data_IF_933937316395
#
_entry.id   IF_933937316395
#
_cell.length_a   1.000
_cell.length_b   1.000
_cell.length_c   1.000
_cell.angle_alpha   90.00
_cell.angle_beta   90.00
_cell.angle_gamma   90.00
#
_symmetry.space_group_name_H-M   'P 1'
#
loop_
_entity.id
_entity.type
_entity.pdbx_description
1 polymer ?
#
# COMPACT_ATOMS: atom_id res chain seq x y z
N UNK A 1 10.80 -23.31 32.82
CA UNK A 1 10.39 -22.26 32.24
C UNK A 1 9.66 -23.40 30.58
N UNK A 2 10.37 -24.53 30.05
CA UNK A 2 10.20 -25.30 29.18
C UNK A 2 8.84 -26.30 29.26
N UNK A 3 8.65 -26.52 30.41
CA UNK A 3 7.64 -27.88 30.36
C UNK A 3 6.14 -27.40 30.53
N UNK A 4 6.27 -25.99 30.53
CA UNK A 4 4.74 -25.49 30.43
C UNK A 4 4.38 -25.45 28.50
N UNK A 5 5.33 -25.05 27.86
CA UNK A 5 5.66 -24.64 26.99
C UNK A 5 5.56 -26.35 26.23
N UNK A 6 5.93 -27.60 26.31
CA UNK A 6 6.09 -28.71 25.88
C UNK A 6 4.24 -28.68 26.34
N UNK A 7 3.76 -29.03 27.60
CA UNK A 7 2.52 -29.55 27.87
C UNK A 7 1.34 -28.72 26.39
N UNK A 8 1.67 -27.35 26.44
CA UNK A 8 0.84 -26.48 25.25
C UNK A 8 1.00 -27.57 23.69
N UNK A 9 1.75 -27.38 23.95
CA UNK A 9 2.44 -28.47 22.54
C UNK A 9 2.04 -29.59 22.09
N UNK A 10 1.78 -30.52 23.04
CA UNK A 10 1.02 -31.69 23.00
C UNK A 10 -0.43 -31.61 23.02
N UNK A 11 -0.81 -30.50 24.04
CA UNK A 11 -2.53 -30.12 23.93
C UNK A 11 -3.18 -29.92 22.56
N UNK A 12 -2.11 -28.62 21.89
CA UNK A 12 -2.60 -28.69 20.23
C UNK A 12 -2.28 -29.43 19.47
N UNK A 13 -1.45 -30.11 19.34
CA UNK A 13 -1.22 -31.44 18.47
C UNK A 13 -2.19 -32.15 18.93
N UNK A 14 -2.73 -32.44 20.21
CA UNK A 14 -3.84 -33.18 20.41
C UNK A 14 -5.09 -32.83 20.04
N UNK A 15 -5.45 -31.79 19.83
CA UNK A 15 -6.55 -31.03 19.61
C UNK A 15 -6.67 -30.65 18.03
N UNK A 16 -5.16 -30.68 17.36
CA UNK A 16 -5.42 -30.96 15.85
C UNK A 16 -5.58 -32.48 15.09
N UNK A 17 -5.32 -33.24 15.65
CA UNK A 17 -5.71 -35.14 15.24
C UNK A 17 -7.50 -34.90 15.60
N UNK A 18 -8.01 -34.52 16.73
CA UNK A 18 -9.24 -34.78 16.95
C UNK A 18 -10.07 -33.88 15.55
N UNK A 19 -9.88 -32.51 15.05
CA UNK A 19 -10.25 -31.94 14.10
C UNK A 19 -10.32 -32.71 13.28
N UNK A 20 -9.04 -33.11 12.69
CA UNK A 20 -8.99 -34.50 11.43
C UNK A 20 -9.99 -35.40 11.76
N UNK A 21 -9.87 -35.87 12.39
CA UNK A 21 -10.62 -37.12 12.76
C UNK A 21 -11.88 -36.39 12.56
N UNK A 22 -12.96 -35.28 13.07
CA UNK A 22 -13.98 -34.74 12.78
C UNK A 22 -14.16 -34.22 11.44
N UNK A 23 -13.14 -34.41 10.48
CA UNK A 23 -13.16 -33.70 9.29
C UNK A 23 -13.10 -32.07 9.42
N UNK A 24 -13.15 -31.24 10.81
CA UNK A 24 -13.29 -29.75 10.55
C UNK A 24 -11.67 -29.32 10.98
N UNK A 25 -11.39 -27.75 10.22
CA UNK A 25 -10.35 -27.14 10.01
C UNK A 25 -10.29 -26.80 11.35
N UNK A 26 -8.90 -26.68 11.81
CA UNK A 26 -8.73 -26.98 12.93
C UNK A 26 -8.61 -25.25 13.58
N UNK A 27 -7.87 -24.60 12.23
CA UNK A 27 -7.84 -23.22 12.43
C UNK A 27 -9.21 -21.99 12.58
N UNK A 28 -10.25 -22.51 12.05
CA UNK A 28 -11.85 -22.24 11.86
C UNK A 28 -12.27 -22.40 13.21
N UNK A 29 -12.21 -24.10 13.80
CA UNK A 29 -12.68 -24.19 15.22
C UNK A 29 -11.85 -23.68 16.29
N UNK A 30 -10.68 -23.00 16.35
CA UNK A 30 -9.78 -22.76 16.88
C UNK A 30 -10.64 -20.95 16.73
N UNK A 31 -10.45 -20.16 16.13
CA UNK A 31 -11.46 -18.94 15.95
C UNK A 31 -12.60 -18.90 16.39
N UNK A 32 -13.55 -19.81 16.44
CA UNK A 32 -15.10 -20.32 17.10
C UNK A 32 -14.81 -20.00 18.58
N UNK A 33 -13.43 -20.79 19.07
CA UNK A 33 -13.63 -20.98 20.17
C UNK A 33 -13.11 -19.60 21.44
N UNK A 34 -12.72 -18.41 20.24
CA UNK A 34 -12.62 -17.17 21.13
C UNK A 34 -13.42 -16.49 21.84
N UNK A 35 -13.41 -15.70 22.86
CA UNK A 35 -14.33 -15.38 23.81
C UNK A 35 -14.74 -14.07 23.04
N UNK A 36 -16.25 -13.56 23.37
CA UNK A 36 -16.45 -11.99 23.03
C UNK A 36 -15.81 -10.96 23.32
N UNK A 37 -14.60 -11.50 24.80
CA UNK A 37 -13.87 -10.49 25.14
C UNK A 37 -12.49 -10.62 24.38
N UNK A 38 -11.95 -11.68 24.52
CA UNK A 38 -10.69 -11.64 23.82
C UNK A 38 -10.88 -11.00 22.14
N UNK A 39 -12.14 -11.12 21.69
CA UNK A 39 -11.91 -10.76 20.13
C UNK A 39 -12.22 -9.51 20.15
N UNK A 40 -12.50 -8.85 21.35
CA UNK A 40 -12.74 -6.90 21.44
C UNK A 40 -11.26 -6.44 21.76
N UNK A 41 -10.35 -7.15 22.87
CA UNK A 41 -9.03 -6.55 22.91
C UNK A 41 -8.27 -7.74 21.82
N UNK A 42 -8.41 -8.37 20.62
CA UNK A 42 -7.60 -8.08 20.27
C UNK A 42 -8.08 -7.19 18.75
N UNK A 43 -9.38 -6.79 18.36
CA UNK A 43 -9.77 -5.75 17.32
C UNK A 43 -8.88 -4.60 18.20
N UNK A 44 -8.76 -3.73 19.33
CA UNK A 44 -8.30 -2.81 20.04
C UNK A 44 -6.79 -2.81 19.81
N UNK A 45 -6.36 -3.95 19.50
CA UNK A 45 -4.82 -4.19 19.66
C UNK A 45 -4.15 -4.42 17.56
N UNK A 46 -5.49 -4.16 17.08
CA UNK A 46 -5.40 -3.61 15.51
C UNK A 46 -5.06 -2.80 14.90
N UNK A 47 -3.34 -2.54 14.23
CA UNK A 47 -3.21 -0.94 13.83
C UNK A 47 -4.64 -0.48 13.03
N UNK A 48 -4.68 0.98 13.33
CA UNK A 48 -5.38 1.63 12.59
C UNK A 48 -5.26 1.81 11.16
N UNK A 49 -6.22 1.50 10.28
CA UNK A 49 -6.34 1.57 8.69
C UNK A 49 -6.12 2.72 8.24
N UNK A 50 -5.44 3.37 7.33
CA UNK A 50 -5.15 4.46 6.84
C UNK A 50 -5.47 4.20 5.42
N UNK A 51 -6.41 4.47 4.66
CA UNK A 51 -6.01 4.30 3.20
C UNK A 51 -5.99 5.06 2.35
N UNK A 52 -5.79 4.65 0.94
CA UNK A 52 -5.59 6.00 0.38
C UNK A 52 -6.89 6.39 -0.65
N UNK A 53 -7.32 7.49 -0.09
CA UNK A 53 -9.11 8.17 -0.60
C UNK A 53 -8.91 8.35 -2.43
N UNK A 54 -7.43 8.66 -2.65
CA UNK A 54 -7.13 9.42 -4.06
C UNK A 54 -6.83 10.61 -4.15
N UNK A 55 -6.72 11.65 -5.04
CA UNK A 55 -5.98 12.93 -5.17
C UNK A 55 -7.42 13.95 -4.86
N UNK A 56 -7.41 14.80 -4.42
CA UNK A 56 -8.76 15.45 -3.81
C UNK A 56 -7.83 16.69 -4.17
N UNK A 57 -7.37 17.66 -3.11
CA UNK A 57 -6.56 18.97 -3.70
C UNK A 57 -5.13 18.65 -2.53
N UNK A 58 -3.79 19.33 -2.73
CA UNK A 58 -2.91 19.49 -2.27
C UNK A 58 -2.78 19.50 -1.07
N UNK A 59 -3.47 20.97 -0.43
CA UNK A 59 -3.37 21.02 0.86
C UNK A 59 -3.86 19.84 1.93
N UNK A 60 -5.07 18.95 1.30
CA UNK A 60 -5.41 17.68 1.88
C UNK A 60 -4.29 16.57 2.02
N UNK A 61 -3.47 16.28 0.60
CA UNK A 61 -2.54 15.66 0.64
C UNK A 61 -1.37 16.03 1.40
N UNK A 62 -1.53 17.23 1.31
CA UNK A 62 0.22 17.93 2.60
C UNK A 62 -0.26 17.19 3.77
N UNK A 63 -1.46 17.58 4.27
CA UNK A 63 -2.09 17.53 5.83
C UNK A 63 -1.74 15.83 6.16
N UNK A 64 -2.43 14.93 5.24
CA UNK A 64 -2.03 13.64 4.88
C UNK A 64 -0.44 13.28 5.89
N UNK A 65 0.51 14.04 4.38
CA UNK A 65 1.91 14.01 4.71
C UNK A 65 2.12 14.77 6.01
N UNK A 66 1.71 15.43 6.23
CA UNK A 66 1.86 15.87 7.76
C UNK A 66 1.79 15.35 9.14
N UNK A 67 0.45 14.90 9.15
CA UNK A 67 -0.03 13.91 10.02
C UNK A 67 0.92 12.73 9.92
N UNK A 68 1.16 12.17 8.95
CA UNK A 68 2.51 11.02 8.83
C UNK A 68 3.40 11.15 9.81
N UNK A 69 4.09 12.22 8.93
CA UNK A 69 5.33 12.74 9.83
C UNK A 69 5.57 13.19 11.19
N UNK A 70 4.74 13.83 11.60
CA UNK A 70 4.81 13.90 13.18
C UNK A 70 4.35 13.29 14.20
N UNK A 71 3.92 11.53 13.79
CA UNK A 71 3.53 10.42 14.39
C UNK A 71 4.62 9.92 14.05
N UNK A 72 5.79 10.12 13.70
CA UNK A 72 7.10 9.74 13.49
C UNK A 72 8.26 10.33 13.96
N UNK A 73 8.19 11.62 14.39
CA UNK A 73 8.80 12.35 15.35
C UNK A 73 8.68 11.81 16.35
N UNK A 74 10.30 11.65 17.55
CA UNK A 74 10.17 11.46 18.66
C UNK A 74 10.87 12.26 19.06
N UNK A 75 10.20 13.47 20.21
CA UNK A 75 10.98 14.96 20.67
C UNK A 75 11.64 14.54 21.50
N UNK A 76 12.87 14.77 21.88
CA UNK A 76 13.97 15.02 23.02
C UNK A 76 13.67 16.07 23.54
N UNK A 77 12.86 15.25 24.84
CA UNK A 77 12.61 16.00 26.17
C UNK A 77 14.07 16.24 26.55
N UNK A 78 15.38 15.74 26.76
CA UNK A 78 16.30 16.80 27.79
C UNK A 78 16.91 17.75 27.20
N UNK A 79 16.57 17.65 25.96
CA UNK A 79 17.38 18.78 25.31
C UNK A 79 16.37 20.02 24.68
N UNK A 80 15.41 19.59 25.40
CA UNK A 80 14.45 20.82 25.21
C UNK A 80 14.09 22.23 26.16
N UNK A 81 15.04 23.38 25.24
CA UNK A 81 15.39 24.71 25.60
C UNK A 81 14.11 25.63 25.39
N UNK A 82 14.10 26.64 26.47
CA UNK A 82 13.17 27.98 25.61
C UNK A 82 13.58 28.96 25.16
N UNK A 83 14.43 28.46 24.08
CA UNK A 83 15.25 29.43 23.02
C UNK A 83 13.95 30.81 22.52
N UNK A 84 14.77 32.12 22.80
CA UNK A 84 14.47 33.35 22.03
C UNK A 84 14.24 33.16 20.45
N UNK A 85 12.73 33.74 19.96
CA UNK A 85 12.83 33.55 18.35
C UNK A 85 14.61 34.31 17.75
N UNK A 86 14.85 33.94 16.52
CA UNK A 86 16.03 35.19 15.99
C UNK A 86 17.55 34.38 16.29
N UNK A 87 17.51 33.84 17.86
CA UNK A 87 18.79 33.65 18.10
C UNK A 87 18.97 32.25 18.60
N UNK A 88 18.32 31.59 18.20
CA UNK A 88 18.60 29.93 18.00
C UNK A 88 19.67 29.52 16.85
N UNK A 89 20.40 28.93 17.40
CA UNK A 89 21.72 28.29 16.87
C UNK A 89 21.51 26.85 16.64
N UNK A 90 21.14 26.09 16.00
CA UNK A 90 21.02 25.00 16.13
C UNK A 90 22.29 23.93 16.15
N UNK A 91 22.26 22.89 17.20
CA UNK A 91 23.26 22.13 17.28
C UNK A 91 23.54 20.90 15.84
N UNK A 92 24.75 20.61 15.89
CA UNK A 92 25.22 19.98 14.49
C UNK A 92 24.04 18.57 14.17
N UNK A 93 24.17 17.60 15.36
CA UNK A 93 23.16 16.44 15.13
C UNK A 93 21.85 16.71 15.07
N UNK A 94 20.92 18.18 15.56
CA UNK A 94 19.45 18.14 15.05
C UNK A 94 19.60 18.56 13.67
N UNK A 95 20.66 19.64 13.18
CA UNK A 95 21.00 19.73 11.67
C UNK A 95 20.88 18.13 10.99
N UNK A 96 21.25 17.14 11.17
CA UNK A 96 21.89 16.09 10.80
C UNK A 96 20.52 15.08 10.98
N UNK A 97 19.85 14.66 12.19
CA UNK A 97 18.42 14.22 12.23
C UNK A 97 17.72 14.82 10.64
N UNK A 98 17.74 16.01 10.83
CA UNK A 98 16.34 17.21 9.62
C UNK A 98 16.57 16.79 8.41
N UNK A 99 18.18 16.68 8.22
CA UNK A 99 18.58 16.32 6.66
C UNK A 99 17.99 15.03 6.59
N UNK A 100 18.62 13.73 7.52
CA UNK A 100 17.76 12.44 6.82
C UNK A 100 16.75 12.33 7.12
N UNK A 101 15.85 13.21 7.52
CA UNK A 101 14.42 13.09 7.98
C UNK A 101 14.01 13.47 6.19
N UNK A 102 14.34 14.57 6.01
CA UNK A 102 14.43 15.23 4.04
C UNK A 102 14.58 14.26 3.36
N UNK A 103 15.51 13.67 3.29
CA UNK A 103 16.22 12.96 2.58
C UNK A 103 14.87 11.36 2.22
N UNK A 104 14.40 11.09 3.75
CA UNK A 104 13.86 10.05 3.74
C UNK A 104 12.03 10.37 2.59
N UNK A 105 11.89 11.57 3.00
CA UNK A 105 10.87 12.45 2.56
C UNK A 105 11.09 12.37 0.77
N UNK A 106 11.96 12.61 0.50
CA UNK A 106 11.88 13.23 -1.18
C UNK A 106 12.04 11.17 -1.43
N UNK A 107 13.11 10.21 -1.07
CA UNK A 107 12.72 9.00 -1.24
C UNK A 107 11.43 8.46 -1.20
N UNK A 108 10.38 9.20 -0.43
CA UNK A 108 9.32 8.55 -0.86
C UNK A 108 8.51 9.46 -1.36
N UNK A 109 8.43 10.66 -2.10
CA UNK A 109 8.24 11.00 -3.11
C UNK A 109 8.57 11.08 -3.97
N UNK A 110 9.78 10.22 -4.80
CA UNK A 110 10.09 9.94 -5.70
C UNK A 110 9.42 8.60 -6.37
N UNK A 111 8.92 7.73 -5.25
CA UNK A 111 8.20 6.42 -5.38
C UNK A 111 6.51 7.05 -5.47
N UNK A 112 6.18 7.97 -5.33
CA UNK A 112 4.40 8.25 -5.60
C UNK A 112 4.16 7.84 -6.64
N UNK A 113 4.87 7.98 -8.03
CA UNK A 113 4.46 7.21 -9.16
C UNK A 113 4.79 6.45 -9.13
N UNK A 114 4.25 5.27 -8.66
CA UNK A 114 5.15 3.64 -8.87
C UNK A 114 4.79 3.30 -10.53
N UNK A 115 6.11 2.77 -10.85
CA UNK A 115 5.54 2.34 -12.54
C UNK A 115 5.01 0.81 -12.07
N UNK A 116 4.13 1.16 -13.12
CA UNK A 116 3.14 -0.24 -13.64
C UNK A 116 4.13 -1.31 -14.21
N UNK A 117 4.11 -2.65 -13.36
CA UNK A 117 4.87 -3.81 -15.06
C UNK A 117 5.06 -3.88 -16.32
N UNK A 118 5.94 -3.21 -16.92
CA UNK A 118 5.58 -3.59 -18.15
C UNK A 118 5.87 -5.01 -18.55
N UNK A 119 4.47 -5.56 -19.37
CA UNK A 119 4.08 -6.26 -20.03
C UNK A 119 4.68 -6.68 -21.69
N UNK A 120 5.39 -7.23 -21.65
CA UNK A 120 6.43 -7.04 -23.29
C UNK A 120 4.91 -8.44 -24.06
N UNK A 121 4.09 -9.21 -23.38
CA UNK A 121 3.29 -10.04 -24.08
C UNK A 121 1.55 -9.24 -24.01
N UNK A 122 1.76 -7.74 -23.30
CA UNK A 122 0.34 -7.53 -23.23
C UNK A 122 -0.39 -7.33 -24.49
N UNK A 123 -1.17 -7.66 -24.99
CA UNK A 123 -1.95 -7.96 -26.39
C UNK A 123 -1.73 -6.39 -26.77
N UNK A 124 -0.62 -6.62 -28.19
CA UNK A 124 -0.10 -5.49 -28.91
C UNK A 124 -0.86 -6.75 -30.27
N UNK A 125 -1.13 -7.80 -29.83
CA UNK A 125 -1.72 -8.59 -30.91
C UNK A 125 -3.30 -8.31 -30.92
N UNK A 126 -3.50 -7.55 -32.06
CA UNK A 126 -4.92 -7.55 -32.70
C UNK A 126 -4.43 -7.22 -34.36
N UNK A 127 -4.64 -8.03 -34.97
CA UNK A 127 -4.01 -7.68 -36.40
C UNK A 127 -2.54 -7.77 -36.54
N UNK A 128 -1.92 -9.03 -36.75
CA UNK A 128 -1.16 -9.50 -37.53
C UNK A 128 -1.52 -9.75 -39.12
N UNK A 129 -1.60 -8.28 -40.03
CA UNK A 129 -1.48 -8.66 -41.19
C UNK A 129 -1.15 -6.97 -41.62
N UNK A 130 -1.24 -5.72 -40.94
CA UNK A 130 -0.69 -4.42 -41.46
C UNK A 130 -0.53 -4.05 -40.13
N UNK A 131 0.66 -3.85 -39.00
CA UNK A 131 1.86 -2.56 -38.81
C UNK A 131 1.49 -2.43 -37.35
N UNK A 132 2.66 -1.82 -36.92
CA UNK A 132 2.57 -2.44 -35.50
C UNK A 132 1.85 -1.22 -34.18
N UNK A 133 2.69 -1.86 -32.90
CA UNK A 133 2.74 -0.97 -31.52
C UNK A 133 1.44 0.36 -31.82
N UNK A 134 0.81 0.62 -31.33
CA UNK A 134 -0.53 2.07 -31.09
C UNK A 134 0.42 3.06 -30.78
N UNK A 135 1.80 3.32 -30.58
CA UNK A 135 2.79 4.08 -30.39
C UNK A 135 3.86 4.01 -30.99
N UNK A 136 4.35 4.98 -31.76
CA UNK A 136 5.67 5.39 -32.87
C UNK A 136 6.84 5.86 -31.63
N UNK A 137 6.77 6.16 -30.62
CA UNK A 137 7.97 6.75 -29.29
C UNK A 137 6.59 6.36 -28.07
N UNK A 138 7.51 6.82 -27.07
CA UNK A 138 7.26 6.46 -25.90
C UNK A 138 6.32 7.42 -24.95
N UNK A 139 6.54 8.72 -26.27
CA UNK A 139 5.72 10.03 -25.73
C UNK A 139 4.26 9.32 -26.61
N UNK A 140 4.41 8.88 -27.34
CA UNK A 140 2.75 8.80 -27.70
C UNK A 140 2.31 7.49 -26.94
N UNK A 141 3.01 6.29 -26.37
CA UNK A 141 2.67 5.57 -25.58
C UNK A 141 1.86 6.31 -24.54
N UNK A 142 2.44 7.08 -23.52
CA UNK A 142 1.45 8.11 -22.28
C UNK A 142 0.65 9.09 -22.90
N UNK A 143 0.72 9.24 -24.55
CA UNK A 143 -0.55 9.86 -24.58
C UNK A 143 -1.52 9.14 -24.97
N UNK A 144 -1.34 8.04 -25.90
CA UNK A 144 -2.92 6.77 -25.76
C UNK A 144 -3.21 5.89 -24.62
N UNK A 145 -2.12 6.26 -23.79
CA UNK A 145 -2.59 5.68 -22.11
C UNK A 145 -3.61 6.74 -21.63
N UNK A 146 -3.44 8.52 -21.99
CA UNK A 146 -3.87 9.64 -21.61
C UNK A 146 -5.32 9.23 -21.97
N UNK A 147 -5.33 9.07 -23.40
CA UNK A 147 -6.50 8.96 -24.74
C UNK A 147 -7.66 7.63 -23.67
N UNK A 148 -7.03 6.70 -23.70
CA UNK A 148 -7.72 5.67 -23.21
C UNK A 148 -8.00 5.57 -21.42
N UNK A 149 -7.71 6.47 -20.44
CA UNK A 149 -8.27 6.73 -19.64
C UNK A 149 -9.65 7.68 -19.51
N UNK A 150 -9.49 8.65 -20.34
CA UNK A 150 -10.53 9.52 -20.48
C UNK A 150 -11.47 9.48 -20.72
N UNK A 151 -11.47 8.54 -22.37
CA UNK A 151 -12.51 8.33 -23.55
C UNK A 151 -13.00 6.62 -23.60
N UNK A 152 -11.60 5.68 -23.03
CA UNK A 152 -12.07 4.21 -22.67
C UNK A 152 -13.37 3.95 -22.00
N UNK A 153 -13.92 4.65 -21.19
CA UNK A 153 -15.26 4.17 -21.16
C UNK A 153 -16.21 4.36 -22.27
N UNK A 154 -16.16 5.61 -23.06
CA UNK A 154 -16.78 5.72 -24.19
C UNK A 154 -16.95 5.36 -25.42
N UNK A 155 -15.71 4.81 -25.60
CA UNK A 155 -15.42 4.09 -26.84
C UNK A 155 -15.16 2.68 -26.98
N UNK A 156 -15.98 2.34 -25.59
CA UNK A 156 -15.96 0.63 -25.47
C UNK A 156 -16.32 0.14 -26.64
N UNK A 157 -17.29 0.28 -27.18
CA UNK A 157 -18.28 0.21 -28.52
C UNK A 157 -17.21 0.21 -29.54
N UNK A 158 -16.93 1.03 -29.60
CA UNK A 158 -16.28 1.36 -31.10
C UNK A 158 -14.80 0.47 -31.17
N UNK A 159 -14.25 0.30 -29.88
CA UNK A 159 -13.18 -1.06 -30.00
C UNK A 159 -13.38 -2.33 -29.81
N UNK A 160 -14.87 -2.46 -29.56
CA UNK A 160 -15.19 -4.14 -29.76
C UNK A 160 -15.41 -4.22 -31.13
N UNK A 161 -16.28 -3.14 -31.34
CA UNK A 161 -16.68 -3.31 -33.02
C UNK A 161 -15.28 -3.30 -34.16
N UNK A 162 -14.46 -2.41 -33.70
CA UNK A 162 -12.82 -2.87 -34.31
C UNK A 162 -12.25 -4.07 -34.49
N UNK A 163 -12.33 -4.87 -33.69
CA UNK A 163 -12.31 -5.99 -32.90
C UNK A 163 -12.64 -7.49 -33.27
N UNK A 164 -14.22 -6.79 -33.49
CA UNK A 164 -14.73 -7.40 -34.41
C UNK A 164 -14.86 -7.53 -35.77
N UNK A 165 -14.57 -6.58 -36.47
CA UNK A 165 -14.34 -6.02 -38.18
C UNK A 165 -15.50 -5.71 -38.63
N UNK A 166 -16.54 -5.37 -37.79
CA UNK A 166 -18.16 -5.21 -38.05
C UNK A 166 -18.70 -4.01 -37.16
N UNK A 167 -19.30 -3.10 -37.45
CA UNK A 167 -20.25 -1.94 -36.81
C UNK A 167 -21.66 -3.10 -36.66
N UNK A 168 -22.04 -3.24 -35.97
CA UNK A 168 -23.17 -3.26 -34.87
C UNK A 168 -23.89 -2.55 -34.53
#
# INVERSE_FOLDING_TARGET
INIVFLAHSLQLKEKKKDCVAKREDYEIVKLLEISAEDAEQFERKKKKKNPDLGFSDYAAAQLRQYHRLNKQIIPDLEKFENLLHGTHVSYKEGVERMVLDLEKQIQKHEKYSRRRFYNDDADTDYIRVWGPLDYINEWNVKFNKKAEWFSGKYTAEIKQNLERGTAI
#
